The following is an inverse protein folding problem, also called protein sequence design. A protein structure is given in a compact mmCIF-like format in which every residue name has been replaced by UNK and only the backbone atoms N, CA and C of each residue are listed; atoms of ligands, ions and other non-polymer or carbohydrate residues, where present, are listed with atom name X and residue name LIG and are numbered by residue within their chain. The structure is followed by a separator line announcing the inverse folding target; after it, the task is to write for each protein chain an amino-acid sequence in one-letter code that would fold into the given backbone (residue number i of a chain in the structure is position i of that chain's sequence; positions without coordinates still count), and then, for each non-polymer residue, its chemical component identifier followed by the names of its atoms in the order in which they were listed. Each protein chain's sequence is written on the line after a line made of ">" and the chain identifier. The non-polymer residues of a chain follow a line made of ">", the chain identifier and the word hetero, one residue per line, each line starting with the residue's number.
data_IF_023807658847
#
_entry.id   IF_023807658847
#
_cell.length_a   1.000
_cell.length_b   1.000
_cell.length_c   1.000
_cell.angle_alpha   90.00
_cell.angle_beta   90.00
_cell.angle_gamma   90.00
#
_symmetry.space_group_name_H-M   'P 1'
#
loop_
_entity.id
_entity.type
_entity.pdbx_description
1 polymer ?
#
# COMPACT_ATOMS: atom_id res chain seq x y z
N UNK A 1 -32.09 3.56 -2.86
CA UNK A 1 -31.98 2.77 -3.89
C UNK A 1 -30.44 1.83 -4.21
N UNK A 2 -30.40 1.06 -5.04
CA UNK A 2 -29.37 0.62 -5.13
C UNK A 2 -28.34 1.38 -5.72
N UNK A 3 -26.89 1.35 -5.68
CA UNK A 3 -25.85 2.08 -6.42
C UNK A 3 -25.06 1.29 -7.19
N UNK A 4 -24.50 1.52 -8.37
CA UNK A 4 -24.23 0.82 -9.20
C UNK A 4 -22.77 1.33 -9.55
N UNK A 5 -21.31 0.91 -9.85
CA UNK A 5 -20.61 1.58 -9.95
C UNK A 5 -20.54 0.77 -11.87
N UNK A 6 -20.32 1.84 -12.49
CA UNK A 6 -20.11 1.45 -14.01
C UNK A 6 -18.84 1.96 -14.94
N UNK A 7 -18.45 1.05 -14.87
CA UNK A 7 -16.58 1.30 -15.80
C UNK A 7 -17.19 1.94 -17.18
N UNK A 8 -16.35 2.26 -18.05
CA UNK A 8 -16.41 2.46 -19.26
C UNK A 8 -15.01 2.52 -20.00
N UNK A 9 -14.48 0.82 -20.45
CA UNK A 9 -13.04 1.14 -20.50
C UNK A 9 -13.16 0.99 -21.98
N UNK A 10 -11.92 1.95 -22.75
CA UNK A 10 -11.91 2.65 -24.37
C UNK A 10 -11.47 1.49 -24.80
N UNK A 11 -12.15 1.10 -26.31
CA UNK A 11 -11.59 0.18 -27.35
C UNK A 11 -9.83 0.97 -27.61
N UNK A 12 -9.45 0.28 -27.77
CA UNK A 12 -7.57 0.26 -28.41
C UNK A 12 -7.90 1.29 -29.51
N UNK A 13 -8.43 1.05 -30.46
CA UNK A 13 -8.48 2.65 -31.56
C UNK A 13 -8.70 3.62 -31.09
N UNK A 14 -9.73 3.80 -30.18
CA UNK A 14 -10.46 4.93 -29.41
C UNK A 14 -9.22 5.73 -28.25
N UNK A 15 -8.70 4.77 -27.47
CA UNK A 15 -7.64 5.04 -26.23
C UNK A 15 -6.46 5.56 -27.16
N UNK A 16 -5.57 4.67 -28.48
CA UNK A 16 -4.87 5.96 -29.26
C UNK A 16 -5.31 7.44 -30.23
N UNK A 17 -6.51 7.34 -29.90
CA UNK A 17 -7.22 9.09 -30.42
C UNK A 17 -7.03 9.86 -28.78
N UNK A 18 -6.49 9.31 -27.80
CA UNK A 18 -6.68 10.11 -26.44
C UNK A 18 -8.36 10.38 -25.49
N UNK A 19 -8.84 9.03 -25.87
CA UNK A 19 -10.30 8.71 -25.23
C UNK A 19 -9.74 8.01 -23.92
N UNK A 20 -10.15 8.43 -22.91
CA UNK A 20 -9.48 8.16 -21.51
C UNK A 20 -10.38 7.49 -21.00
N UNK A 21 -10.29 6.12 -20.06
CA UNK A 21 -11.31 5.34 -19.60
C UNK A 21 -12.16 5.92 -18.54
N UNK A 22 -13.52 5.98 -18.28
CA UNK A 22 -13.96 6.89 -17.78
C UNK A 22 -15.15 6.07 -16.47
N UNK A 23 -15.37 6.06 -15.11
CA UNK A 23 -16.61 5.25 -14.49
C UNK A 23 -17.25 6.38 -13.73
N UNK A 24 -18.36 6.10 -13.41
CA UNK A 24 -19.34 6.81 -12.69
C UNK A 24 -20.28 6.09 -11.75
N UNK A 25 -20.47 6.31 -10.91
CA UNK A 25 -21.60 5.54 -9.93
C UNK A 25 -23.24 6.12 -10.29
N UNK A 26 -24.21 5.21 -10.46
CA UNK A 26 -25.69 5.57 -10.74
C UNK A 26 -26.26 4.82 -9.88
N UNK A 27 -27.54 5.51 -9.56
CA UNK A 27 -28.72 4.76 -9.08
C UNK A 27 -29.75 3.79 -9.30
N UNK A 28 -29.82 2.96 -9.64
CA UNK A 28 -31.17 1.73 -10.07
C UNK A 28 -31.69 0.91 -9.61
N UNK A 29 -32.75 0.35 -10.08
CA UNK A 29 -33.46 -0.72 -9.38
C UNK A 29 -32.43 -1.93 -9.53
N UNK A 30 -32.20 -2.25 -10.69
CA UNK A 30 -31.26 -3.53 -11.36
C UNK A 30 -29.87 -2.89 -12.25
N UNK A 31 -28.91 -3.83 -12.28
CA UNK A 31 -27.50 -3.82 -13.42
C UNK A 31 -28.00 -3.15 -14.81
N UNK A 32 -28.97 -3.63 -15.35
CA UNK A 32 -29.35 -3.30 -16.45
C UNK A 32 -29.97 -1.87 -16.98
N UNK A 33 -30.53 -1.42 -15.57
CA UNK A 33 -31.35 0.16 -15.90
C UNK A 33 -30.11 0.78 -15.24
N UNK A 34 -28.85 0.28 -14.26
CA UNK A 34 -27.81 1.35 -14.29
C UNK A 34 -26.98 1.37 -15.70
N UNK A 35 -26.92 0.41 -16.58
CA UNK A 35 -26.44 -0.01 -17.81
C UNK A 35 -26.63 1.57 -18.57
N UNK A 36 -28.17 1.41 -18.72
CA UNK A 36 -28.70 2.41 -19.65
C UNK A 36 -29.12 3.65 -19.12
N UNK A 37 -28.81 3.91 -17.18
CA UNK A 37 -28.88 5.39 -17.49
C UNK A 37 -27.53 5.67 -17.17
N UNK A 38 -26.27 5.04 -17.14
CA UNK A 38 -24.50 5.00 -17.42
C UNK A 38 -24.62 5.57 -18.63
N UNK A 39 -25.04 4.76 -19.71
CA UNK A 39 -25.16 4.71 -21.27
C UNK A 39 -25.75 6.30 -21.61
N UNK A 40 -26.88 6.98 -21.12
CA UNK A 40 -27.67 7.98 -21.45
C UNK A 40 -26.16 9.00 -20.66
N UNK A 41 -25.94 9.06 -19.63
CA UNK A 41 -25.35 10.27 -19.18
C UNK A 41 -23.86 10.47 -19.90
N UNK A 42 -23.53 9.50 -20.46
CA UNK A 42 -22.27 9.02 -21.28
C UNK A 42 -22.61 10.14 -22.61
N UNK A 43 -23.68 9.68 -23.39
CA UNK A 43 -23.94 10.48 -24.19
C UNK A 43 -24.39 11.83 -24.24
N UNK A 44 -24.92 12.15 -23.02
CA UNK A 44 -25.23 14.32 -22.38
C UNK A 44 -24.00 14.23 -22.61
N UNK A 45 -22.73 13.71 -21.42
CA UNK A 45 -21.48 14.36 -21.18
C UNK A 45 -20.90 14.39 -22.61
N UNK A 46 -20.61 12.96 -23.68
CA UNK A 46 -19.82 13.22 -24.21
C UNK A 46 -20.13 13.13 -25.59
N UNK A 47 -21.14 13.89 -26.22
CA UNK A 47 -21.86 13.05 -27.44
C UNK A 47 -20.75 12.54 -28.49
N UNK A 48 -21.54 11.44 -28.88
CA UNK A 48 -21.25 10.23 -29.98
C UNK A 48 -20.07 9.74 -29.53
N UNK A 49 -19.37 9.62 -28.17
CA UNK A 49 -18.46 8.90 -27.38
C UNK A 49 -19.06 7.55 -27.25
N UNK A 50 -20.36 6.87 -27.06
CA UNK A 50 -20.51 5.78 -26.42
C UNK A 50 -20.10 4.75 -27.33
N UNK A 51 -19.86 5.09 -28.63
CA UNK A 51 -18.92 4.58 -29.76
C UNK A 51 -17.45 3.54 -29.50
N UNK A 52 -16.78 4.52 -28.73
CA UNK A 52 -15.39 4.29 -28.69
C UNK A 52 -15.24 3.48 -27.55
N UNK A 53 -16.20 3.49 -26.65
CA UNK A 53 -16.35 2.70 -25.42
C UNK A 53 -16.44 1.09 -25.84
N UNK A 54 -16.11 -0.09 -24.89
CA UNK A 54 -16.53 -1.29 -24.80
C UNK A 54 -17.99 -1.24 -23.88
N UNK A 55 -18.45 -2.35 -23.99
CA UNK A 55 -19.99 -2.73 -22.98
C UNK A 55 -19.32 -2.04 -21.55
N UNK A 56 -20.16 -1.09 -20.93
CA UNK A 56 -19.97 -1.13 -19.33
C UNK A 56 -19.71 -2.28 -18.75
N UNK A 57 -18.61 -2.09 -17.71
CA UNK A 57 -18.90 -3.17 -16.46
C UNK A 57 -19.28 -3.06 -15.43
N UNK A 58 -20.10 -3.21 -14.77
CA UNK A 58 -20.85 -2.96 -13.74
C UNK A 58 -21.14 -4.29 -13.02
N UNK A 59 -20.69 -3.43 -11.42
CA UNK A 59 -20.96 -3.83 -10.30
C UNK A 59 -21.95 -3.35 -9.48
N UNK A 60 -22.61 -4.23 -8.10
CA UNK A 60 -23.31 -3.09 -7.70
C UNK A 60 -22.40 -3.11 -6.54
N UNK A 61 -23.01 -1.70 -5.46
CA UNK A 61 -21.85 -0.86 -4.58
C UNK A 61 -22.23 -1.63 -3.53
N UNK A 62 -21.22 -1.83 -2.56
CA UNK A 62 -21.38 -2.97 -1.57
C UNK A 62 -19.94 -1.58 -0.20
N UNK A 63 -20.12 -2.15 1.02
CA UNK A 63 -19.32 -1.76 1.67
C UNK A 63 -18.07 -1.96 1.59
N UNK A 64 -16.72 -0.90 1.17
CA UNK A 64 -15.60 -1.85 0.71
C UNK A 64 -14.85 -1.82 -0.29
N UNK A 65 -16.09 -1.69 -1.32
CA UNK A 65 -15.71 -1.49 -3.05
C UNK A 65 -14.92 -0.23 -3.03
N UNK A 66 -14.12 0.57 -3.86
CA UNK A 66 -13.90 1.52 -4.56
C UNK A 66 -14.97 2.20 -5.36
N UNK A 67 -15.96 3.44 -4.62
CA UNK A 67 -16.77 4.07 -5.43
C UNK A 67 -16.81 5.36 -6.15
N UNK A 68 -16.39 5.46 -7.40
CA UNK A 68 -16.61 6.76 -8.03
C UNK A 68 -17.72 7.65 -7.86
N UNK A 69 -17.25 8.82 -8.28
CA UNK A 69 -18.46 10.15 -7.98
C UNK A 69 -19.96 9.90 -8.30
N UNK A 70 -20.98 10.04 -7.75
CA UNK A 70 -22.69 9.73 -7.90
C UNK A 70 -22.72 10.08 -9.11
N UNK A 71 -23.44 10.36 -9.95
CA UNK A 71 -23.59 10.81 -11.08
C UNK A 71 -22.89 11.77 -12.02
N UNK A 72 -21.39 11.52 -11.73
CA UNK A 72 -20.55 12.33 -12.56
C UNK A 72 -18.92 11.46 -12.37
N UNK A 73 -19.28 11.60 -14.20
CA UNK A 73 -17.59 10.40 -14.57
C UNK A 73 -16.47 11.29 -13.99
N UNK A 74 -15.69 10.05 -13.36
CA UNK A 74 -14.20 10.47 -13.11
C UNK A 74 -12.99 9.32 -13.83
N UNK A 75 -12.53 10.28 -14.80
CA UNK A 75 -11.55 9.80 -15.65
C UNK A 75 -9.71 8.83 -15.17
N UNK A 76 -9.71 9.57 -13.70
CA UNK A 76 -8.93 8.57 -12.85
C UNK A 76 -9.11 7.51 -12.41
N UNK A 77 -10.30 7.54 -11.88
CA UNK A 77 -10.83 6.13 -11.38
C UNK A 77 -10.23 4.84 -11.90
N UNK A 78 -10.58 4.52 -13.00
CA UNK A 78 -10.04 3.46 -13.60
C UNK A 78 -8.83 3.46 -13.72
N UNK A 79 -7.86 4.18 -13.59
CA UNK A 79 -6.48 3.89 -13.51
C UNK A 79 -5.84 3.48 -11.96
N UNK A 80 -7.01 3.97 -11.18
CA UNK A 80 -6.85 2.87 -9.66
C UNK A 80 -7.66 2.07 -9.48
N UNK A 81 -8.54 1.41 -10.55
CA UNK A 81 -9.32 0.63 -9.83
C UNK A 81 -9.50 -0.58 -11.20
N UNK A 82 -8.71 -2.39 -10.73
CA UNK A 82 -8.74 -2.97 -12.02
C UNK A 82 -10.14 -4.02 -11.68
N UNK A 83 -11.02 -4.11 -12.57
CA UNK A 83 -11.86 -5.13 -13.10
C UNK A 83 -11.10 -6.58 -12.71
N UNK A 84 -12.23 -7.55 -11.72
CA UNK A 84 -11.70 -8.48 -11.53
C UNK A 84 -13.14 -9.46 -12.27
N UNK A 85 -12.40 -10.15 -13.50
CA UNK A 85 -13.22 -11.12 -14.34
C UNK A 85 -14.31 -12.15 -13.36
N UNK A 86 -13.22 -12.87 -11.95
CA UNK A 86 -13.84 -13.50 -11.69
C UNK A 86 -14.88 -13.83 -10.27
N UNK A 87 -14.52 -12.53 -9.57
CA UNK A 87 -15.72 -11.89 -8.64
C UNK A 87 -16.86 -10.81 -9.54
N UNK A 88 -16.04 -10.14 -10.53
CA UNK A 88 -17.24 -9.52 -11.39
C UNK A 88 -17.61 -8.23 -10.37
N UNK A 89 -16.38 -7.72 -9.82
CA UNK A 89 -16.57 -6.82 -8.97
C UNK A 89 -15.16 -5.55 -9.39
N UNK A 90 -14.83 -4.66 -8.50
CA UNK A 90 -13.55 -3.63 -8.58
C UNK A 90 -13.05 -3.90 -7.83
N UNK A 91 -11.72 -3.87 -8.10
CA UNK A 91 -10.94 -3.92 -7.12
C UNK A 91 -9.45 -2.87 -7.13
N UNK A 92 -9.29 -2.44 -6.25
CA UNK A 92 -8.61 -1.27 -5.96
C UNK A 92 -6.87 -1.99 -6.49
N UNK A 93 -6.88 -1.45 -7.72
CA UNK A 93 -4.91 -1.68 -8.09
C UNK A 93 -4.33 -1.73 -6.99
N UNK A 94 -3.46 -2.38 -5.95
CA UNK A 94 -2.31 -1.98 -5.28
C UNK A 94 -1.43 -1.93 -6.51
N UNK A 95 -1.40 -0.50 -6.72
CA UNK A 95 -0.25 -0.27 -7.32
C UNK A 95 0.35 -0.75 -7.30
N UNK A 96 1.86 -1.92 -7.32
CA UNK A 96 3.21 -2.19 -7.03
C UNK A 96 4.00 -0.58 -7.34
N UNK A 97 3.97 -0.28 -6.06
CA UNK A 97 4.77 0.59 -5.72
C UNK A 97 6.45 0.15 -6.76
N UNK A 98 6.56 0.58 -7.85
CA UNK A 98 7.30 -0.10 -8.56
C UNK A 98 8.47 0.33 -8.15
N UNK A 99 9.87 -0.38 -7.65
CA UNK A 99 11.26 -0.19 -7.26
C UNK A 99 11.58 0.46 -8.13
N UNK A 100 11.74 1.81 -8.31
CA UNK A 100 12.35 2.55 -8.91
C UNK A 100 12.95 4.01 -8.46
N UNK A 101 13.21 4.23 -7.71
CA UNK A 101 14.34 5.99 -7.49
C UNK A 101 12.90 6.80 -7.29
N UNK A 102 13.20 7.66 -6.18
CA UNK A 102 13.36 9.11 -5.89
C UNK A 102 12.06 10.22 -5.60
N UNK A 103 11.89 10.46 -4.35
CA UNK A 103 11.35 11.39 -3.71
C UNK A 103 9.18 11.56 -3.84
N UNK A 104 8.73 10.18 -3.22
CA UNK A 104 7.50 10.67 -2.98
C UNK A 104 6.88 9.79 -2.06
N UNK A 105 7.84 9.04 -0.99
CA UNK A 105 7.98 8.31 -0.14
C UNK A 105 7.79 9.21 1.51
N UNK A 106 7.46 10.47 1.48
CA UNK A 106 7.62 11.42 2.77
C UNK A 106 6.57 12.04 3.10
N UNK A 107 5.38 11.55 3.03
CA UNK A 107 4.15 11.61 3.64
C UNK A 107 3.76 10.54 4.21
N UNK A 108 4.17 10.40 5.50
CA UNK A 108 3.47 9.65 6.75
C UNK A 108 3.98 8.10 7.64
N UNK A 109 5.15 7.91 7.39
CA UNK A 109 5.83 7.20 8.38
C UNK A 109 5.25 7.32 9.59
N UNK A 110 4.44 6.84 10.82
CA UNK A 110 4.30 7.19 11.64
C UNK A 110 5.32 6.77 12.98
N UNK A 111 6.14 5.96 12.10
CA UNK A 111 6.79 5.18 13.30
C UNK A 111 8.01 4.79 12.49
N UNK A 112 9.12 4.40 13.40
CA UNK A 112 10.77 4.08 12.96
C UNK A 112 10.62 2.35 12.70
N UNK A 113 9.16 1.77 13.22
CA UNK A 113 9.13 0.15 12.97
C UNK A 113 8.34 -0.12 12.05
N UNK A 114 7.48 0.49 11.10
CA UNK A 114 6.79 0.59 10.37
C UNK A 114 7.81 0.26 8.58
N UNK A 115 8.97 1.47 8.87
CA UNK A 115 10.21 0.47 7.76
C UNK A 115 10.47 -0.35 7.60
N UNK A 116 11.04 -0.76 6.36
CA UNK A 116 11.31 -1.78 5.80
C UNK A 116 12.72 -2.30 6.53
N UNK A 117 12.99 -3.41 6.95
CA UNK A 117 13.71 -4.11 8.31
C UNK A 117 15.43 -3.36 7.82
N UNK A 118 15.87 -3.12 6.57
CA UNK A 118 17.25 -2.64 6.42
C UNK A 118 17.14 -1.10 6.93
N UNK A 119 16.72 -0.14 6.38
CA UNK A 119 16.11 0.79 6.41
C UNK A 119 15.86 1.32 7.96
N UNK A 120 15.22 0.60 8.88
CA UNK A 120 15.14 0.46 10.34
C UNK A 120 16.55 0.14 10.98
N UNK A 121 17.17 -0.63 10.48
CA UNK A 121 18.52 -1.09 11.27
C UNK A 121 19.57 0.16 11.10
N UNK A 122 19.58 0.50 9.70
CA UNK A 122 20.05 1.88 9.44
C UNK A 122 20.02 3.01 10.58
N UNK A 123 18.42 3.20 10.34
CA UNK A 123 18.09 4.70 11.17
C UNK A 123 18.29 4.40 12.88
N UNK A 124 17.88 3.06 13.28
CA UNK A 124 18.45 2.65 15.01
C UNK A 124 19.79 2.70 15.12
N UNK A 125 21.14 2.49 14.00
CA UNK A 125 22.65 2.47 14.41
C UNK A 125 22.81 3.82 13.89
N UNK A 126 22.08 4.54 13.58
CA UNK A 126 22.79 6.23 13.47
C UNK A 126 22.16 7.55 14.34
N UNK A 127 20.72 6.63 14.41
CA UNK A 127 20.05 8.18 15.37
C UNK A 127 19.43 6.80 16.84
N UNK A 128 19.12 5.88 16.58
CA UNK A 128 18.80 4.67 17.99
C UNK A 128 17.18 5.00 17.95
N UNK A 129 16.70 4.26 18.68
CA UNK A 129 15.19 3.31 18.62
C UNK A 129 14.07 4.74 19.49
N UNK A 130 14.87 5.73 20.11
CA UNK A 130 14.25 6.74 20.87
C UNK A 130 12.61 7.56 20.21
N UNK A 131 13.09 7.95 18.91
CA UNK A 131 12.20 8.80 18.59
C UNK A 131 10.23 8.05 17.91
N UNK A 132 9.57 8.58 18.72
CA UNK A 132 7.98 7.92 18.31
C UNK A 132 7.85 8.26 16.90
N UNK A 133 8.57 9.23 16.09
CA UNK A 133 8.04 9.72 14.65
C UNK A 133 9.15 9.48 14.13
N UNK A 134 9.15 9.06 12.37
CA UNK A 134 10.21 9.02 11.57
C UNK A 134 10.41 10.54 11.32
N UNK A 135 11.94 10.91 11.68
CA UNK A 135 12.40 12.02 10.86
C UNK A 135 13.57 12.55 9.56
N UNK A 136 12.67 12.89 9.05
CA UNK A 136 12.72 13.10 7.36
C UNK A 136 14.26 13.16 6.95
N UNK A 137 15.01 14.23 7.41
CA UNK A 137 16.04 14.17 7.36
C UNK A 137 17.04 12.80 7.52
N UNK A 138 16.91 12.56 9.13
CA UNK A 138 17.57 11.06 9.14
C UNK A 138 17.04 9.89 8.73
N UNK A 139 16.03 10.14 7.98
CA UNK A 139 15.52 9.00 6.92
C UNK A 139 16.62 8.87 5.82
N UNK A 140 16.28 9.78 4.94
CA UNK A 140 17.64 10.22 4.13
C UNK A 140 18.96 9.55 4.23
N UNK A 141 19.34 10.05 5.64
CA UNK A 141 20.90 9.70 5.74
C UNK A 141 20.91 8.34 5.86
N UNK A 142 19.88 7.44 6.65
CA UNK A 142 20.01 5.79 6.42
C UNK A 142 19.81 5.37 5.34
N UNK A 143 19.15 5.96 4.65
CA UNK A 143 18.83 5.41 3.12
C UNK A 143 20.06 5.50 2.14
N UNK A 144 21.04 6.94 2.03
CA UNK A 144 22.73 7.30 2.06
C UNK A 144 23.27 6.13 2.91
N UNK A 145 23.07 5.63 3.91
CA UNK A 145 24.13 4.77 4.35
C UNK A 145 23.75 3.18 3.54
N UNK A 146 22.75 2.99 3.12
CA UNK A 146 22.42 1.81 2.66
C UNK A 146 22.77 1.88 1.17
N UNK A 147 22.91 3.05 0.57
CA UNK A 147 22.78 3.62 -1.50
C UNK A 147 24.47 3.42 -1.67
N UNK A 148 25.00 4.36 -0.84
CA UNK A 148 26.62 5.00 -0.37
C UNK A 148 27.61 3.81 -0.49
N UNK A 149 28.41 3.06 -1.87
CA UNK A 149 29.27 1.92 -1.76
C UNK A 149 30.21 2.38 -0.86
N UNK A 150 30.52 3.94 -0.71
CA UNK A 150 31.91 4.27 0.40
C UNK A 150 31.15 4.33 1.70
N UNK A 151 30.09 4.16 2.21
CA UNK A 151 29.99 3.82 3.32
C UNK A 151 30.43 2.90 4.50
N UNK A 152 30.82 3.46 5.51
CA UNK A 152 31.83 2.60 6.08
C UNK A 152 31.27 1.18 6.38
N UNK A 153 32.68 0.50 6.42
CA UNK A 153 31.93 -0.92 6.14
C UNK A 153 31.40 -2.04 7.47
N UNK A 154 32.33 -1.30 8.44
CA UNK A 154 31.75 -2.13 9.78
C UNK A 154 30.07 -1.67 9.98
N UNK A 155 29.44 -0.17 9.42
CA UNK A 155 28.17 -0.21 9.17
C UNK A 155 27.16 -1.13 8.35
N UNK A 156 27.63 -1.13 7.47
CA UNK A 156 27.25 -1.25 6.15
C UNK A 156 27.11 -2.94 6.43
N UNK A 157 28.10 -3.87 7.11
CA UNK A 157 28.15 -5.46 7.77
C UNK A 157 26.94 -5.68 8.64
N UNK A 158 26.85 -4.75 9.46
CA UNK A 158 25.88 -4.73 10.37
C UNK A 158 24.55 -4.87 9.96
N UNK A 159 24.19 -3.67 8.72
CA UNK A 159 22.87 -3.29 8.51
C UNK A 159 22.51 -4.66 7.75
N UNK A 160 23.92 -5.27 7.30
CA UNK A 160 23.54 -6.27 5.97
C UNK A 160 23.03 -7.48 6.54
N UNK A 161 23.75 -8.04 7.77
CA UNK A 161 24.08 -9.38 8.73
C UNK A 161 22.76 -9.29 9.71
N UNK A 162 22.24 -8.27 10.39
CA UNK A 162 21.06 -8.02 11.09
C UNK A 162 19.78 -8.51 11.12
N UNK A 163 19.11 -8.14 9.56
CA UNK A 163 17.73 -8.70 8.64
C UNK A 163 17.87 -10.28 8.55
N UNK A 164 19.14 -10.85 8.18
CA UNK A 164 19.86 -12.60 8.34
C UNK A 164 18.81 -13.51 9.47
N UNK A 165 19.04 -12.42 10.70
CA UNK A 165 19.18 -13.07 12.00
C UNK A 165 17.73 -13.42 12.27
N UNK A 166 16.86 -14.79 11.80
CA UNK A 166 15.58 -14.63 11.94
C UNK A 166 14.59 -14.44 13.44
N UNK A 167 15.74 -14.16 14.58
CA UNK A 167 15.51 -13.51 15.77
C UNK A 167 15.20 -12.17 15.93
N UNK A 168 16.11 -11.34 14.75
CA UNK A 168 15.91 -10.04 15.09
C UNK A 168 14.99 -9.67 13.92
N UNK A 169 14.13 -10.43 12.72
CA UNK A 169 13.03 -10.66 11.80
C UNK A 169 12.02 -10.58 12.74
N UNK A 170 11.93 -11.13 14.14
CA UNK A 170 10.34 -11.69 14.77
C UNK A 170 10.57 -10.82 15.99
N UNK A 171 11.13 -9.72 16.30
CA UNK A 171 11.56 -8.93 17.78
C UNK A 171 10.15 -8.33 17.72
N UNK A 172 9.01 -8.74 18.43
CA UNK A 172 8.33 -7.52 18.70
C UNK A 172 9.09 -6.24 19.96
N UNK A 173 8.34 -5.04 19.25
CA UNK A 173 8.31 -4.06 20.00
C UNK A 173 7.84 -3.95 21.31
N UNK A 174 8.28 -4.26 22.20
CA UNK A 174 8.25 -4.34 24.06
C UNK A 174 8.38 -2.27 24.20
N UNK A 175 7.29 -1.75 24.07
CA UNK A 175 7.28 -0.69 24.55
C UNK A 175 8.52 -0.50 25.85
N UNK A 176 9.60 0.37 25.67
CA UNK A 176 10.34 0.59 26.77
C UNK A 176 9.80 1.56 27.59
N UNK A 177 9.03 1.13 28.76
CA UNK A 177 8.10 1.91 29.45
C UNK A 177 9.44 3.10 29.95
N UNK A 178 9.83 4.36 29.62
CA UNK A 178 10.90 4.84 30.05
C UNK A 178 10.27 5.87 31.32
N UNK A 179 9.06 5.35 31.91
CA UNK A 179 8.38 5.98 33.66
C UNK A 179 7.52 4.95 33.64
N UNK A 180 8.10 4.00 34.33
CA UNK A 180 7.70 2.50 35.01
C UNK A 180 8.68 2.50 36.03
N UNK A 181 7.99 3.34 36.96
CA UNK A 181 8.81 3.40 38.75
C UNK A 181 10.31 3.11 38.54
N UNK A 182 11.05 4.05 39.65
CA UNK A 182 11.64 4.25 40.47
C UNK A 182 11.91 3.02 41.64
N UNK A 183 12.16 1.55 40.93
CA UNK A 183 12.26 0.35 41.61
C UNK A 183 13.35 -0.21 40.62
N UNK A 184 14.11 -0.51 41.24
CA UNK A 184 15.31 -1.78 41.10
C UNK A 184 14.76 -2.40 40.46
N UNK A 185 15.08 -3.03 39.15
CA UNK A 185 14.90 -4.17 38.11
C UNK A 185 16.47 -4.72 37.81
N UNK A 186 17.44 -5.55 38.75
CA UNK A 186 17.99 -6.33 38.66
C UNK A 186 16.47 -7.88 38.62
N UNK A 187 16.13 -8.09 37.49
CA UNK A 187 15.90 -9.39 37.24
C UNK A 187 15.74 -9.33 35.74
N UNK A 188 16.38 -10.97 35.50
CA UNK A 188 17.01 -11.19 34.19
C UNK A 188 15.77 -11.79 33.23
N UNK A 189 15.41 -11.26 32.41
CA UNK A 189 15.25 -11.60 31.15
C UNK A 189 15.87 -13.18 30.20
N UNK A 190 15.06 -14.35 31.60
CA UNK A 190 15.40 -15.63 31.60
C UNK A 190 15.54 -16.15 29.83
N UNK A 191 16.48 -16.42 29.38
CA UNK A 191 17.26 -17.64 28.67
C UNK A 191 16.13 -18.61 29.16
N UNK A 192 15.26 -19.03 28.32
CA UNK A 192 14.82 -20.58 28.55
C UNK A 192 15.67 -22.02 27.54
N UNK A 193 16.35 -22.06 28.27
CA UNK A 193 17.62 -23.02 27.58
C UNK A 193 16.64 -24.37 28.10
N UNK A 194 15.44 -24.36 27.90
CA UNK A 194 14.83 -26.22 27.99
C UNK A 194 14.26 -26.37 26.73
N UNK A 195 14.89 -25.67 25.57
CA UNK A 195 14.73 -26.35 23.63
C UNK A 195 15.68 -26.41 23.63
N UNK A 196 16.41 -26.91 24.19
CA UNK A 196 18.24 -27.71 23.53
C UNK A 196 18.79 -28.43 24.09
N UNK A 197 18.09 -29.23 24.66
CA UNK A 197 18.24 -30.95 25.10
C UNK A 197 17.55 -32.05 24.20
N UNK A 198 16.62 -32.02 23.24
CA UNK A 198 16.12 -32.58 22.38
C UNK A 198 16.90 -32.94 20.95
N UNK A 199 17.50 -32.54 20.55
CA UNK A 199 18.66 -32.95 19.16
C UNK A 199 20.12 -33.47 19.39
N UNK A 200 20.30 -34.38 20.66
CA UNK A 200 21.60 -34.38 20.26
C UNK A 200 21.29 -35.77 21.07
N UNK A 201 20.69 -37.22 21.03
CA UNK A 201 20.60 -38.22 21.55
C UNK A 201 19.44 -38.97 20.38
N UNK A 202 19.63 -39.09 19.03
CA UNK A 202 18.89 -40.13 18.39
C UNK A 202 20.45 -40.76 17.10
#
# INVERSE_FOLDING_TARGET
>A
MPLFTCGFPPKKSAAANGTVALAIAVEAKNAKLAEMKATMLLEEAFPNSTSNFFKPKICADREGLPRPPVDQFDADWMTKNQWNEETKEYEAIELPEQDGNGEAGLTSSKTIFELPIDVRVAYILMYGAEPDAVDMEHLSNAYDLINDDEAEPRLRAIVDALPRVPQVKSMLVTSVDVNAAGYNLFSPFYFDCRYLSTVMSG
#
